data_IF_690753062660
#
_entry.id   IF_690753062660
#
_cell.length_a   1.000
_cell.length_b   1.000
_cell.length_c   1.000
_cell.angle_alpha   90.00
_cell.angle_beta   90.00
_cell.angle_gamma   90.00
#
_symmetry.space_group_name_H-M   'P 1'
#
loop_
_entity.id
_entity.type
_entity.pdbx_description
1 polymer ?
#
# COMPACT_ATOMS: atom_id res chain seq x y z
N UNK A 1 73.02 19.33 -40.14
CA UNK A 1 71.69 20.11 -39.84
C UNK A 1 70.36 18.89 -39.59
N UNK A 2 70.10 18.37 -38.35
CA UNK A 2 68.89 17.66 -38.29
C UNK A 2 68.34 18.02 -38.88
N UNK A 3 67.12 17.07 -39.21
CA UNK A 3 66.04 17.06 -40.00
C UNK A 3 64.53 17.57 -38.38
N UNK A 4 63.23 18.05 -39.03
CA UNK A 4 62.38 17.80 -38.36
C UNK A 4 60.98 17.42 -39.27
N UNK A 5 60.68 16.30 -39.28
CA UNK A 5 59.33 15.99 -40.39
C UNK A 5 58.14 15.33 -39.05
N UNK A 6 57.47 16.27 -39.05
CA UNK A 6 56.12 15.64 -38.14
C UNK A 6 55.09 14.88 -38.67
N UNK A 7 55.17 13.77 -38.15
CA UNK A 7 54.04 12.73 -38.68
C UNK A 7 52.67 13.09 -37.79
N UNK A 8 51.41 13.49 -38.55
CA UNK A 8 50.39 12.98 -37.83
C UNK A 8 50.15 12.13 -37.78
N UNK A 9 49.42 11.98 -36.69
CA UNK A 9 49.21 10.71 -36.29
C UNK A 9 47.33 11.01 -35.64
N UNK A 10 47.01 10.06 -36.85
CA UNK A 10 45.10 10.37 -36.39
C UNK A 10 44.50 9.12 -35.61
N UNK A 11 44.09 9.58 -34.73
CA UNK A 11 44.06 8.73 -33.14
C UNK A 11 42.52 8.40 -33.58
N UNK A 12 42.25 7.49 -33.95
CA UNK A 12 40.68 6.76 -33.87
C UNK A 12 40.44 6.44 -32.65
N UNK A 13 39.22 6.83 -32.36
CA UNK A 13 38.94 6.41 -30.73
C UNK A 13 37.45 6.25 -31.30
N UNK A 14 37.96 4.61 -31.63
CA UNK A 14 36.20 3.75 -31.68
C UNK A 14 35.77 3.55 -29.57
N UNK A 15 34.57 4.23 -29.26
CA UNK A 15 34.19 4.10 -27.71
C UNK A 15 33.21 2.65 -27.81
N UNK A 16 33.59 1.57 -27.22
CA UNK A 16 32.72 0.81 -26.97
C UNK A 16 31.92 1.20 -25.52
N UNK A 17 31.01 2.06 -25.58
CA UNK A 17 30.68 2.43 -23.87
C UNK A 17 28.99 1.74 -24.04
N UNK A 18 28.48 0.92 -24.73
CA UNK A 18 26.85 0.65 -24.84
C UNK A 18 26.75 -1.33 -24.33
N UNK A 19 28.01 -1.36 -23.13
CA UNK A 19 27.89 -3.02 -22.97
C UNK A 19 27.87 -2.82 -21.77
N UNK A 20 28.26 -1.91 -21.13
CA UNK A 20 28.40 -1.58 -19.16
C UNK A 20 27.53 -1.04 -18.69
N UNK A 21 26.49 -0.34 -19.70
CA UNK A 21 25.09 0.20 -18.91
C UNK A 21 24.35 -0.69 -18.82
N UNK A 22 24.09 -2.22 -19.48
CA UNK A 22 23.22 -3.74 -19.00
C UNK A 22 23.76 -4.22 -17.90
N UNK A 23 25.09 -4.52 -17.42
CA UNK A 23 25.39 -4.98 -16.70
C UNK A 23 25.23 -4.72 -15.18
N UNK A 24 24.89 -3.12 -15.32
CA UNK A 24 24.77 -1.85 -14.22
C UNK A 24 23.31 -1.95 -13.16
N UNK A 25 22.45 -2.82 -14.78
CA UNK A 25 20.94 -3.24 -14.14
C UNK A 25 21.19 -4.37 -13.55
N UNK A 26 20.70 -4.93 -11.78
CA UNK A 26 20.98 -5.99 -11.81
C UNK A 26 19.76 -6.74 -11.85
N UNK A 27 19.61 -8.09 -11.89
CA UNK A 27 18.86 -9.29 -12.45
C UNK A 27 17.41 -8.82 -12.10
N UNK A 28 16.56 -8.77 -12.86
CA UNK A 28 14.93 -9.00 -13.03
C UNK A 28 14.51 -10.07 -12.01
N UNK A 29 13.86 -9.78 -11.16
CA UNK A 29 13.43 -10.74 -10.03
C UNK A 29 11.82 -11.03 -9.84
N UNK A 30 11.68 -12.45 -9.97
CA UNK A 30 9.87 -13.05 -9.66
C UNK A 30 9.90 -12.60 -8.00
N UNK A 31 8.54 -11.65 -7.91
CA UNK A 31 8.08 -11.42 -6.94
C UNK A 31 6.78 -12.71 -6.58
N UNK A 32 7.03 -13.68 -5.21
CA UNK A 32 6.13 -14.79 -5.13
C UNK A 32 5.49 -15.05 -4.09
N UNK A 33 4.20 -15.38 -3.97
CA UNK A 33 3.47 -15.01 -2.64
C UNK A 33 3.78 -16.16 -1.72
N UNK A 34 3.44 -17.66 -1.89
CA UNK A 34 3.84 -18.89 -1.54
C UNK A 34 4.36 -19.62 -2.27
N UNK A 35 4.26 -20.68 -1.89
CA UNK A 35 4.42 -22.35 -2.56
C UNK A 35 4.81 -23.48 -1.84
N UNK A 36 4.65 -24.76 -2.66
CA UNK A 36 5.28 -26.24 -1.50
C UNK A 36 5.79 -26.44 -2.82
N UNK A 37 6.42 -27.97 -2.86
CA UNK A 37 7.27 -28.73 -3.60
C UNK A 37 5.66 -29.60 -3.43
N UNK A 38 4.61 -30.31 -2.83
CA UNK A 38 3.75 -30.86 -3.48
C UNK A 38 2.68 -29.71 -3.82
N UNK A 39 1.99 -30.17 -5.26
CA UNK A 39 1.35 -29.69 -6.27
C UNK A 39 0.11 -29.45 -5.28
N UNK A 40 -0.82 -30.17 -4.64
CA UNK A 40 -1.80 -29.89 -4.30
C UNK A 40 -1.74 -29.41 -2.91
N UNK A 41 -1.05 -29.09 -2.45
CA UNK A 41 -0.38 -28.43 -0.78
C UNK A 41 -0.62 -26.87 -1.52
N UNK A 42 0.15 -26.67 -2.62
CA UNK A 42 0.02 -25.12 -3.32
C UNK A 42 -1.25 -24.71 -4.14
N UNK A 43 -2.09 -25.57 -4.84
CA UNK A 43 -3.26 -25.33 -4.77
C UNK A 43 -4.50 -24.90 -3.80
N UNK A 44 -4.09 -25.45 -2.67
CA UNK A 44 -5.18 -25.17 -1.45
C UNK A 44 -4.91 -24.01 -0.87
N UNK A 45 -3.91 -23.04 -1.40
CA UNK A 45 -3.40 -21.75 -0.91
C UNK A 45 -4.21 -20.58 -1.83
N UNK A 46 -5.28 -21.28 -3.00
CA UNK A 46 -5.87 -20.27 -3.38
C UNK A 46 -6.96 -20.16 -2.53
N UNK A 47 -7.83 -20.70 -1.57
CA UNK A 47 -8.28 -20.25 -0.69
C UNK A 47 -8.57 -19.22 0.40
N UNK A 48 -6.72 -18.77 0.47
CA UNK A 48 -6.61 -17.80 1.29
C UNK A 48 -6.04 -16.26 0.34
N UNK A 49 -6.55 -16.46 -0.96
CA UNK A 49 -6.54 -15.63 -1.71
C UNK A 49 -7.10 -14.25 -2.13
N UNK A 50 -8.48 -14.48 -1.72
CA UNK A 50 -9.45 -13.43 -2.19
C UNK A 50 -9.44 -12.55 -1.11
N UNK A 51 -9.24 -12.57 0.21
CA UNK A 51 -9.02 -11.63 1.15
C UNK A 51 -7.47 -10.69 0.92
N UNK A 52 -6.16 -11.67 0.86
CA UNK A 52 -5.50 -10.60 0.47
C UNK A 52 -5.73 -9.89 -0.92
N UNK A 53 -6.43 -10.10 -2.24
CA UNK A 53 -6.36 -9.65 -3.14
C UNK A 53 -7.58 -8.39 -2.86
N UNK A 54 -8.60 -8.32 -2.04
CA UNK A 54 -9.56 -7.31 -1.93
C UNK A 54 -8.65 -6.45 -0.90
N UNK A 55 -7.63 -6.84 0.01
CA UNK A 55 -6.98 -5.68 0.58
C UNK A 55 -5.53 -5.38 0.09
N UNK A 56 -4.99 -6.03 -0.95
CA UNK A 56 -3.81 -5.25 -2.20
C UNK A 56 -4.76 -4.50 -3.43
N UNK A 57 -5.93 -4.43 -3.08
CA UNK A 57 -6.85 -3.30 -4.28
C UNK A 57 -6.73 -2.21 -3.23
N UNK A 58 -7.42 -2.84 -1.94
CA UNK A 58 -7.61 -1.81 -1.11
C UNK A 58 -6.86 -0.53 -0.67
N UNK A 59 -5.30 -0.99 -0.55
CA UNK A 59 -4.09 -0.56 -0.66
C UNK A 59 -3.56 0.14 -1.81
N UNK A 60 -4.26 0.16 -3.11
CA UNK A 60 -3.65 0.42 -4.64
C UNK A 60 -2.59 -0.84 -4.79
N UNK A 61 -2.39 -1.91 -4.67
CA UNK A 61 -1.51 -2.50 -5.30
C UNK A 61 -2.22 -3.01 -6.22
N UNK A 62 -2.02 -3.07 -7.96
CA UNK A 62 -2.37 -3.91 -8.58
C UNK A 62 -1.33 -4.42 -9.19
N UNK A 63 -2.32 -6.06 -9.08
CA UNK A 63 -1.43 -7.00 -9.96
C UNK A 63 -1.39 -7.04 -11.63
N UNK A 64 -0.11 -7.38 -12.40
CA UNK A 64 -0.55 -7.24 -13.69
C UNK A 64 -1.34 -8.52 -14.27
N UNK A 65 -2.12 -8.54 -15.60
CA UNK A 65 -2.97 -9.25 -15.96
C UNK A 65 -2.65 -10.93 -15.55
N UNK A 66 -3.36 -11.47 -15.22
CA UNK A 66 -3.31 -13.07 -15.04
C UNK A 66 -2.34 -13.14 -13.86
N UNK A 67 -2.37 -12.51 -13.12
CA UNK A 67 -1.85 -13.09 -11.60
C UNK A 67 -2.80 -12.53 -10.43
N UNK A 68 -2.42 -13.21 -9.48
CA UNK A 68 -1.78 -14.42 -9.29
C UNK A 68 -1.98 -15.13 -10.21
N UNK A 69 -0.40 -16.23 -10.44
CA UNK A 69 -0.45 -17.65 -10.88
C UNK A 69 0.08 -18.49 -10.24
N UNK A 70 -0.44 -19.84 -10.50
CA UNK A 70 0.28 -21.21 -9.86
C UNK A 70 1.22 -21.77 -11.16
N UNK A 71 2.44 -21.33 -10.83
CA UNK A 71 3.14 -21.40 -11.91
C UNK A 71 4.42 -22.86 -11.47
N UNK A 72 4.82 -24.15 -12.15
CA UNK A 72 5.92 -24.67 -11.93
C UNK A 72 7.58 -24.03 -11.70
N UNK A 73 8.19 -24.36 -10.77
CA UNK A 73 9.32 -22.86 -10.92
C UNK A 73 10.06 -22.91 -11.83
N UNK A 74 10.49 -24.25 -12.34
CA UNK A 74 10.84 -24.78 -13.69
C UNK A 74 10.65 -24.29 -15.03
N UNK A 75 9.69 -23.35 -14.95
CA UNK A 75 9.00 -22.65 -16.43
C UNK A 75 9.45 -21.78 -16.17
N UNK A 76 9.64 -21.11 -14.44
CA UNK A 76 10.52 -20.03 -14.53
C UNK A 76 11.71 -20.04 -14.91
N UNK A 77 12.82 -19.13 -16.22
CA UNK A 77 14.09 -19.10 -16.04
C UNK A 77 14.50 -18.41 -14.98
N UNK A 78 15.35 -19.16 -14.31
CA UNK A 78 16.50 -18.47 -13.09
C UNK A 78 15.90 -19.18 -11.68
N UNK A 79 14.48 -19.26 -11.69
CA UNK A 79 14.16 -20.45 -10.39
C UNK A 79 14.71 -21.53 -10.69
N UNK A 80 14.53 -22.34 -9.25
CA UNK A 80 15.39 -23.10 -8.94
C UNK A 80 13.93 -24.62 -8.53
N UNK A 81 14.22 -25.86 -9.82
CA UNK A 81 13.00 -26.38 -9.69
C UNK A 81 12.58 -27.25 -8.73
N UNK A 82 11.79 -27.98 -8.59
CA UNK A 82 11.05 -28.32 -8.09
C UNK A 82 9.87 -27.89 -6.76
N UNK A 83 9.44 -26.92 -7.29
CA UNK A 83 8.45 -26.46 -6.12
C UNK A 83 6.87 -25.83 -7.17
N UNK A 84 5.93 -25.73 -6.45
CA UNK A 84 4.70 -24.85 -7.46
C UNK A 84 4.72 -23.55 -6.48
N UNK A 85 4.58 -22.45 -7.44
CA UNK A 85 4.67 -21.10 -6.50
C UNK A 85 3.55 -19.94 -7.22
N UNK A 86 2.86 -19.26 -6.18
CA UNK A 86 2.25 -18.23 -6.38
C UNK A 86 3.08 -17.21 -6.98
N UNK A 87 3.05 -16.97 -8.36
CA UNK A 87 3.80 -15.49 -9.09
C UNK A 87 2.90 -14.65 -9.07
N UNK A 88 3.49 -13.42 -8.49
CA UNK A 88 2.45 -12.30 -8.13
C UNK A 88 3.06 -11.04 -9.42
N UNK A 89 4.18 -11.17 -9.48
CA UNK A 89 4.49 -10.75 -10.97
C UNK A 89 6.30 -10.60 -11.25
N UNK A 90 6.48 -10.31 -12.06
CA UNK A 90 8.37 -10.14 -12.78
C UNK A 90 8.81 -8.40 -12.95
N UNK A 91 9.77 -8.69 -11.71
CA UNK A 91 9.85 -6.63 -11.67
C UNK A 91 11.47 -6.45 -12.32
N UNK A 92 11.54 -5.19 -12.52
CA UNK A 92 13.00 -4.89 -12.60
C UNK A 92 13.74 -5.01 -11.37
N UNK A 93 14.89 -4.73 -11.03
CA UNK A 93 15.77 -5.59 -10.17
C UNK A 93 15.55 -4.13 -8.94
N UNK A 94 15.39 -2.82 -10.04
CA UNK A 94 15.25 -1.47 -8.79
C UNK A 94 13.92 -1.50 -8.69
N UNK A 95 13.15 -1.68 -9.15
CA UNK A 95 11.83 -1.94 -8.72
C UNK A 95 10.91 -2.84 -7.94
N UNK A 96 12.10 -3.92 -7.75
CA UNK A 96 11.36 -5.30 -7.39
C UNK A 96 11.31 -4.93 -5.85
N UNK A 97 12.63 -4.11 -4.85
CA UNK A 97 12.63 -4.30 -3.41
C UNK A 97 11.68 -3.59 -3.38
N UNK A 98 10.81 -2.12 -3.54
CA UNK A 98 10.06 -1.26 -3.26
C UNK A 98 8.89 -1.76 -3.40
N UNK A 99 8.15 -2.86 -4.48
CA UNK A 99 6.95 -3.51 -4.32
C UNK A 99 7.18 -4.88 -3.13
N UNK A 100 7.93 -5.53 -3.19
CA UNK A 100 8.78 -6.25 -2.45
C UNK A 100 8.04 -6.05 -0.60
N UNK A 101 8.19 -5.02 -0.19
CA UNK A 101 8.32 -4.58 0.88
C UNK A 101 7.26 -4.15 1.15
N UNK A 102 6.10 -3.59 0.12
CA UNK A 102 4.82 -3.42 0.34
C UNK A 102 4.05 -4.47 0.20
N UNK A 103 4.28 -5.58 -0.44
CA UNK A 103 3.47 -6.93 -0.17
C UNK A 103 3.77 -7.75 0.84
N UNK A 104 5.42 -7.82 1.62
CA UNK A 104 5.40 -8.04 2.73
C UNK A 104 4.83 -7.21 4.15
N UNK A 105 4.03 -6.65 4.29
CA UNK A 105 3.39 -5.90 4.98
C UNK A 105 2.18 -6.66 5.15
N UNK A 106 1.31 -6.63 4.28
CA UNK A 106 0.01 -7.30 4.20
C UNK A 106 0.12 -9.38 3.78
N UNK A 107 1.43 -9.64 3.21
CA UNK A 107 1.44 -10.75 2.99
C UNK A 107 3.00 -11.46 3.69
N UNK A 108 3.71 -11.20 4.72
CA UNK A 108 4.43 -11.91 5.41
C UNK A 108 5.35 -12.64 4.64
N UNK A 109 4.97 -13.71 3.72
CA UNK A 109 5.41 -14.72 3.46
C UNK A 109 6.07 -14.54 2.04
N UNK A 110 5.25 -13.29 1.23
CA UNK A 110 6.22 -12.92 0.15
C UNK A 110 7.53 -12.93 0.40
N UNK A 111 8.03 -13.47 -0.85
CA UNK A 111 9.66 -13.06 -1.54
C UNK A 111 9.89 -13.19 -2.46
N UNK A 112 11.07 -12.56 -3.01
CA UNK A 112 11.74 -12.29 -4.62
C UNK A 112 12.70 -13.50 -4.29
N UNK A 113 12.66 -13.98 -6.13
CA UNK A 113 14.02 -14.47 -6.59
C UNK A 113 14.69 -14.12 -7.98
N UNK A 114 16.14 -14.01 -8.36
CA UNK A 114 16.27 -13.65 -9.54
C UNK A 114 15.99 -14.44 -10.50
N UNK A 115 15.51 -13.83 -11.68
CA UNK A 115 15.18 -14.64 -12.89
C UNK A 115 15.64 -13.95 -14.04
N UNK A 116 16.02 -15.14 -15.06
CA UNK A 116 16.45 -14.48 -16.50
C UNK A 116 15.40 -14.70 -17.23
N UNK A 117 14.56 -13.52 -17.22
CA UNK A 117 13.90 -12.71 -18.20
C UNK A 117 14.46 -11.62 -18.74
N UNK A 118 14.14 -11.32 -20.35
CA UNK A 118 14.14 -10.13 -20.77
C UNK A 118 13.15 -8.95 -20.63
N UNK A 119 13.59 -8.31 -20.65
CA UNK A 119 12.40 -6.61 -19.95
C UNK A 119 11.80 -6.38 -20.83
N UNK A 120 11.12 -6.72 -21.77
CA UNK A 120 9.77 -6.82 -22.50
C UNK A 120 8.56 -8.10 -22.13
N UNK A 121 9.38 -8.62 -21.10
CA UNK A 121 8.49 -9.95 -20.37
C UNK A 121 8.33 -9.65 -18.96
N UNK A 122 8.80 -8.75 -18.71
CA UNK A 122 8.21 -8.57 -17.15
C UNK A 122 6.96 -7.56 -16.83
N UNK A 123 6.02 -7.84 -15.95
CA UNK A 123 5.17 -7.66 -15.57
C UNK A 123 4.86 -7.22 -13.85
N UNK A 124 5.50 -6.24 -13.67
CA UNK A 124 5.33 -5.88 -12.28
C UNK A 124 4.05 -5.26 -11.57
N UNK A 125 3.87 -5.44 -10.63
CA UNK A 125 2.53 -5.03 -10.07
C UNK A 125 3.07 -3.61 -9.97
N UNK A 126 2.03 -2.32 -9.86
CA UNK A 126 1.61 -1.41 -9.65
C UNK A 126 2.05 -1.51 -7.87
N UNK A 127 2.95 0.31 -7.67
CA UNK A 127 2.73 -0.13 -6.83
C UNK A 127 1.60 1.62 -6.59
N UNK A 128 1.73 1.44 -5.20
CA UNK A 128 0.16 2.13 -4.77
C UNK A 128 1.12 3.98 -4.61
N UNK A 129 -0.23 4.52 -5.19
CA UNK A 129 0.25 5.66 -5.17
C UNK A 129 0.90 6.52 -3.82
N UNK A 130 0.42 6.40 -2.87
CA UNK A 130 1.04 6.48 -1.27
C UNK A 130 1.48 5.35 -0.68
N UNK A 131 2.55 5.32 -0.09
CA UNK A 131 3.27 4.07 0.75
C UNK A 131 2.14 3.73 1.87
N UNK A 132 2.35 2.47 1.84
CA UNK A 132 1.78 1.69 3.17
C UNK A 132 2.47 1.99 4.12
N UNK A 133 1.97 2.26 5.61
CA UNK A 133 2.78 2.01 6.85
C UNK A 133 2.45 1.36 7.50
N UNK A 134 3.32 0.09 8.26
CA UNK A 134 2.43 -0.28 9.67
C UNK A 134 2.73 0.14 10.68
N UNK A 135 1.82 0.42 11.68
CA UNK A 135 1.61 0.80 12.91
C UNK A 135 2.32 -0.13 13.94
N UNK A 136 2.73 0.37 15.22
CA UNK A 136 3.07 -0.36 16.28
C UNK A 136 2.00 -0.97 17.16
N UNK A 137 0.87 -0.22 17.29
CA UNK A 137 -0.23 -0.47 17.54
C UNK A 137 -0.72 -2.25 17.12
N UNK A 138 -0.47 -3.48 17.45
CA UNK A 138 -1.03 -4.42 17.73
C UNK A 138 -1.80 -5.24 18.52
N UNK A 139 -3.46 -5.99 18.13
CA UNK A 139 -4.14 -6.40 19.04
C UNK A 139 -3.81 -7.55 18.99
N UNK A 140 -3.64 -8.31 19.94
CA UNK A 140 -3.51 -9.59 20.08
C UNK A 140 -4.77 -10.38 20.25
N UNK A 141 -6.28 -10.86 19.78
CA UNK A 141 -7.06 -11.73 19.89
C UNK A 141 -6.88 -13.60 19.88
N UNK A 142 -8.52 -13.97 20.42
CA UNK A 142 -8.41 -15.33 20.72
C UNK A 142 -7.89 -16.11 19.60
N UNK A 143 -7.39 -17.49 20.29
CA UNK A 143 -7.01 -17.84 19.12
C UNK A 143 -5.73 -17.46 18.32
N UNK A 144 -4.95 -16.97 18.89
CA UNK A 144 -3.72 -16.43 17.85
C UNK A 144 -3.52 -15.84 16.57
N UNK A 145 -4.72 -15.00 16.33
CA UNK A 145 -4.89 -14.28 15.69
C UNK A 145 -4.55 -12.64 16.22
N UNK A 146 -3.73 -11.65 15.43
CA UNK A 146 -3.35 -10.12 15.19
C UNK A 146 -3.51 -9.85 14.42
N UNK A 147 -4.40 -8.47 14.94
CA UNK A 147 -4.75 -7.07 14.38
C UNK A 147 -4.08 -6.22 14.10
N UNK A 148 -3.84 -6.14 13.15
CA UNK A 148 -2.45 -4.90 12.56
C UNK A 148 -3.25 -3.99 12.15
N UNK A 149 -2.31 -2.77 12.54
CA UNK A 149 -2.92 -1.25 11.68
C UNK A 149 -1.77 -0.61 10.55
N UNK A 150 -2.14 -0.35 9.81
CA UNK A 150 -1.63 0.65 8.52
C UNK A 150 -2.11 1.46 8.33
N UNK A 151 -0.94 2.64 7.84
CA UNK A 151 -2.02 4.04 7.26
C UNK A 151 -1.66 3.77 5.95
N UNK A 152 -2.56 5.33 5.08
CA UNK A 152 -2.11 5.12 4.28
C UNK A 152 -2.49 6.92 3.74
N UNK A 153 -1.75 7.69 3.35
CA UNK A 153 -2.29 9.07 2.77
C UNK A 153 -2.86 9.08 1.76
N UNK A 154 -4.16 9.64 1.40
CA UNK A 154 -5.09 10.12 0.56
C UNK A 154 -4.77 11.00 -0.07
N UNK A 155 -4.61 11.31 -1.32
CA UNK A 155 -5.40 13.11 -2.09
C UNK A 155 -6.09 13.06 -2.89
N UNK A 156 -6.97 13.22 -3.09
CA UNK A 156 -8.42 13.97 -3.88
C UNK A 156 -8.19 15.23 -4.24
N UNK A 157 -8.21 15.66 -5.43
CA UNK A 157 -8.33 16.91 -6.32
C UNK A 157 -9.66 17.24 -6.90
N UNK A 158 -9.84 18.34 -6.91
CA UNK A 158 -10.80 18.56 -7.49
C UNK A 158 -11.38 18.55 -9.11
N UNK A 159 -12.78 18.26 -9.98
CA UNK A 159 -12.36 17.73 -11.12
C UNK A 159 -11.35 18.97 -12.03
N UNK A 160 -11.30 18.42 -13.29
CA UNK A 160 -10.71 19.21 -14.40
C UNK A 160 -11.20 21.12 -14.70
N UNK A 161 -12.40 20.81 -14.24
CA UNK A 161 -13.30 22.24 -13.83
C UNK A 161 -13.15 22.88 -12.58
N UNK A 162 -12.61 22.14 -11.44
CA UNK A 162 -12.44 22.62 -10.45
C UNK A 162 -13.32 22.93 -9.72
N UNK A 163 -14.55 21.97 -9.93
CA UNK A 163 -15.76 21.59 -9.17
C UNK A 163 -15.48 20.59 -8.01
N UNK A 164 -15.47 20.73 -7.24
CA UNK A 164 -15.27 19.96 -5.67
C UNK A 164 -14.38 20.37 -4.94
N UNK A 165 -13.80 19.37 -3.92
CA UNK A 165 -13.15 20.08 -2.76
C UNK A 165 -11.59 19.21 -2.76
N UNK A 166 -10.82 19.96 -2.65
CA UNK A 166 -9.24 19.14 -2.09
C UNK A 166 -9.57 18.26 -1.38
N UNK A 167 -9.41 17.40 -0.92
CA UNK A 167 -9.48 16.68 0.25
C UNK A 167 -8.14 15.46 0.44
N UNK A 168 -7.39 15.78 1.49
CA UNK A 168 -6.20 14.72 2.26
C UNK A 168 -6.76 14.58 3.17
N UNK A 169 -6.76 12.83 3.17
CA UNK A 169 -6.63 12.05 4.34
C UNK A 169 -5.65 11.05 4.84
N UNK A 170 -5.73 10.74 6.16
CA UNK A 170 -5.25 9.13 6.14
C UNK A 170 -5.95 8.47 6.47
N UNK A 171 -5.99 7.71 5.98
CA UNK A 171 -6.47 6.21 5.50
C UNK A 171 -5.69 5.04 6.47
N UNK A 172 -6.86 4.58 8.00
CA UNK A 172 -6.31 3.46 8.61
C UNK A 172 -6.94 2.32 8.28
N UNK A 173 -6.20 1.04 8.67
CA UNK A 173 -6.73 -0.47 7.51
C UNK A 173 -6.13 -1.12 8.98
N UNK A 174 -7.67 -1.55 9.53
CA UNK A 174 -6.92 -2.93 10.14
C UNK A 174 -7.13 -4.16 10.28
N UNK A 175 -6.32 -4.82 9.87
CA UNK A 175 -6.49 -5.99 9.12
C UNK A 175 -6.04 -7.43 10.22
N UNK A 176 -6.93 -7.73 9.98
CA UNK A 176 -6.67 -9.29 11.12
C UNK A 176 -6.07 -10.29 10.43
N UNK A 177 -4.74 -10.49 11.37
CA UNK A 177 -4.05 -12.01 10.46
C UNK A 177 -4.55 -13.21 11.30
N UNK A 178 -4.41 -14.40 10.68
CA UNK A 178 -4.08 -15.47 11.31
C UNK A 178 -2.87 -15.87 11.78
N UNK A 179 -2.61 -16.65 12.46
CA UNK A 179 -1.32 -17.40 13.38
C UNK A 179 -0.62 -17.63 12.26
N UNK A 180 -0.75 -17.77 10.74
CA UNK A 180 -0.20 -18.67 9.75
C UNK A 180 0.09 -16.88 9.22
N UNK A 181 -0.08 -15.85 9.13
CA UNK A 181 -0.28 -14.94 8.57
C UNK A 181 -0.94 -14.53 7.61
N UNK A 182 -2.14 -15.19 7.48
CA UNK A 182 -2.89 -14.96 6.51
C UNK A 182 -4.44 -14.17 7.08
N UNK A 183 -4.48 -13.37 5.64
CA UNK A 183 -5.38 -12.14 5.88
C UNK A 183 -7.22 -13.22 6.39
N UNK A 184 -7.59 -12.88 7.74
CA UNK A 184 -8.72 -13.54 8.05
C UNK A 184 -10.17 -12.22 7.97
N UNK A 185 -9.59 -11.19 8.04
CA UNK A 185 -10.83 -10.13 7.72
C UNK A 185 -10.19 -8.98 7.72
N UNK A 186 -10.60 -7.68 7.65
CA UNK A 186 -10.21 -6.20 7.39
C UNK A 186 -11.47 -5.04 7.67
N UNK A 187 -10.97 -3.88 7.82
CA UNK A 187 -12.25 -3.14 7.86
C UNK A 187 -10.94 -1.67 7.72
N UNK A 188 -11.68 -0.72 7.47
CA UNK A 188 -11.30 0.41 7.15
C UNK A 188 -11.69 1.74 7.93
N UNK A 189 -11.44 2.73 7.90
CA UNK A 189 -11.67 4.16 8.46
C UNK A 189 -10.62 5.76 8.20
N UNK A 190 -11.22 6.54 8.65
CA UNK A 190 -11.01 7.68 8.34
C UNK A 190 -9.99 8.47 9.63
N UNK A 191 -8.59 8.64 9.69
CA UNK A 191 -7.64 9.37 10.40
C UNK A 191 -7.89 10.92 10.39
N UNK A 192 -6.51 11.51 10.45
CA UNK A 192 -6.12 12.85 9.89
C UNK A 192 -7.21 13.28 8.64
N UNK A 193 -7.80 14.67 8.51
CA UNK A 193 -8.61 14.92 7.22
C UNK A 193 -8.68 15.79 7.01
N UNK A 194 -7.96 16.47 5.74
CA UNK A 194 -7.92 18.26 5.23
C UNK A 194 -9.15 18.23 4.40
N UNK A 195 -10.27 19.19 4.42
CA UNK A 195 -10.84 19.59 3.07
C UNK A 195 -10.75 20.89 2.98
N UNK A 196 -10.77 21.05 1.71
CA UNK A 196 -10.85 22.33 1.10
C UNK A 196 -11.06 22.92 -0.15
N UNK A 197 -12.43 23.44 0.01
CA UNK A 197 -12.69 23.71 -1.57
C UNK A 197 -13.40 25.08 -1.88
N UNK A 198 -14.10 25.25 -2.57
CA UNK A 198 -14.92 26.54 -3.36
C UNK A 198 -16.10 25.87 -4.17
N UNK A 199 -16.57 25.24 -4.00
CA UNK A 199 -17.76 24.68 -4.93
C UNK A 199 -18.45 25.90 -5.32
N UNK A 200 -18.55 26.94 -6.41
CA UNK A 200 -19.60 27.65 -6.64
C UNK A 200 -20.76 27.22 -6.35
N UNK A 201 -21.34 25.80 -6.05
CA UNK A 201 -22.75 25.54 -6.09
C UNK A 201 -23.39 25.27 -4.07
N UNK A 202 -22.51 25.41 -3.34
CA UNK A 202 -22.11 24.69 -2.13
C UNK A 202 -21.32 25.83 -1.18
N UNK A 203 -20.93 26.77 -1.85
CA UNK A 203 -19.50 27.73 -0.99
C UNK A 203 -18.63 26.94 -0.56
N UNK A 204 -17.75 27.73 0.15
CA UNK A 204 -16.62 27.51 0.39
C UNK A 204 -16.83 26.52 1.68
N UNK A 205 -15.89 24.92 1.56
CA UNK A 205 -16.11 24.31 2.88
C UNK A 205 -14.75 23.57 3.06
N UNK A 206 -13.99 24.08 4.42
CA UNK A 206 -13.05 24.09 4.70
C UNK A 206 -13.42 23.35 6.01
N UNK A 207 -13.15 22.01 6.02
CA UNK A 207 -12.92 21.07 7.51
C UNK A 207 -11.25 20.84 7.99
N UNK A 208 -11.09 20.14 9.11
CA UNK A 208 -10.37 19.52 9.18
C UNK A 208 -10.57 18.70 10.24
N UNK A 209 -9.93 17.35 10.42
CA UNK A 209 -9.52 16.24 11.60
C UNK A 209 -8.65 16.39 11.55
N UNK A 210 -8.06 16.51 12.89
CA UNK A 210 -6.17 16.12 13.13
C UNK A 210 -6.11 15.42 14.72
N UNK A 211 -5.08 15.30 15.36
CA UNK A 211 -4.26 14.59 15.83
C UNK A 211 -5.17 13.26 16.30
N UNK A 212 -4.81 11.95 15.23
CA UNK A 212 -5.97 10.90 15.35
C UNK A 212 -4.97 9.95 16.51
N UNK A 213 -5.92 9.37 17.12
CA UNK A 213 -5.01 8.81 17.94
C UNK A 213 -5.49 7.81 17.92
N UNK A 214 -5.01 6.43 18.33
CA UNK A 214 -5.32 4.98 18.23
C UNK A 214 -5.13 4.32 20.28
N UNK A 215 -6.40 3.76 20.67
CA UNK A 215 -6.42 2.88 22.08
C UNK A 215 -6.97 1.89 21.61
N UNK A 216 -5.91 1.24 22.84
CA UNK A 216 -6.27 -0.13 23.08
C UNK A 216 -7.06 0.00 24.00
N UNK A 217 -8.92 -0.48 24.02
CA UNK A 217 -9.56 -0.32 25.24
C UNK A 217 -9.92 -1.68 25.63
N UNK A 218 -10.08 -1.16 26.87
CA UNK A 218 -10.41 -2.35 28.08
C UNK A 218 -11.02 -3.96 27.67
N UNK A 219 -11.95 -3.59 27.00
CA UNK A 219 -12.61 -4.96 26.42
C UNK A 219 -11.97 -5.50 25.78
N UNK A 220 -11.80 -6.33 25.47
CA UNK A 220 -10.79 -7.44 24.53
C UNK A 220 -11.41 -7.54 23.33
N UNK A 221 -10.39 -6.93 22.46
CA UNK A 221 -10.80 -7.23 20.56
C UNK A 221 -11.23 -5.75 20.58
N UNK A 222 -11.28 -5.15 20.77
CA UNK A 222 -11.69 -3.55 20.85
C UNK A 222 -10.04 -2.71 21.07
N UNK A 223 -10.37 -1.42 19.64
CA UNK A 223 -9.46 -0.62 19.69
C UNK A 223 -10.54 0.87 19.42
N UNK A 224 -9.87 1.87 19.95
CA UNK A 224 -10.82 3.07 19.61
C UNK A 224 -10.00 4.14 19.07
N UNK A 225 -10.24 4.66 17.66
CA UNK A 225 -9.61 5.62 17.19
C UNK A 225 -10.41 6.96 17.09
N UNK A 226 -9.72 8.02 17.72
CA UNK A 226 -9.95 9.33 18.27
C UNK A 226 -9.84 10.33 17.61
N UNK A 227 -10.09 11.70 17.05
CA UNK A 227 -9.67 12.77 16.41
C UNK A 227 -10.58 13.64 16.86
N UNK A 228 -9.96 15.10 16.44
CA UNK A 228 -9.65 16.25 17.01
C UNK A 228 -10.58 17.16 15.97
N UNK A 229 -11.70 17.48 15.56
CA UNK A 229 -12.37 18.03 14.26
C UNK A 229 -12.70 19.36 14.49
N UNK A 230 -12.73 20.09 13.19
CA UNK A 230 -13.10 21.62 13.57
C UNK A 230 -13.10 22.44 12.44
N UNK A 231 -14.26 23.33 12.00
CA UNK A 231 -14.42 23.67 10.85
C UNK A 231 -13.37 25.49 10.79
N UNK A 232 -12.70 25.71 9.70
CA UNK A 232 -12.12 26.96 9.44
C UNK A 232 -13.03 27.73 9.56
N UNK A 233 -12.43 29.42 9.58
CA UNK A 233 -12.96 30.69 10.54
C UNK A 233 -13.89 30.87 9.49
N UNK A 234 -14.38 30.14 8.40
CA UNK A 234 -15.60 30.88 7.48
C UNK A 234 -16.71 29.90 8.16
N UNK A 235 -16.82 29.36 8.88
CA UNK A 235 -18.00 28.47 9.53
C UNK A 235 -19.08 29.52 9.37
N UNK A 236 -20.23 29.15 8.31
CA UNK A 236 -21.87 29.73 8.43
C UNK A 236 -22.31 29.94 10.23
N UNK A 237 -22.93 30.60 10.30
CA UNK A 237 -23.44 30.42 11.87
C UNK A 237 -24.44 29.28 12.21
N UNK A 238 -24.35 28.66 13.02
CA UNK A 238 -24.93 27.32 13.44
C UNK A 238 -24.25 26.49 12.87
N UNK A 239 -23.22 26.10 12.21
CA UNK A 239 -22.54 25.47 11.52
C UNK A 239 -21.56 24.70 13.11
N UNK A 240 -21.53 23.44 12.48
CA UNK A 240 -20.51 22.89 13.57
C UNK A 240 -18.94 23.70 13.51
N UNK A 241 -18.21 24.46 14.74
CA UNK A 241 -17.32 25.09 14.65
C UNK A 241 -16.42 23.89 15.32
N UNK A 242 -16.46 22.85 16.05
CA UNK A 242 -15.77 21.79 16.80
C UNK A 242 -16.53 20.87 17.41
N UNK A 243 -15.90 19.49 17.13
CA UNK A 243 -16.08 18.33 17.60
C UNK A 243 -14.84 17.31 18.09
N UNK A 244 -15.39 16.42 18.87
CA UNK A 244 -14.34 15.11 18.86
C UNK A 244 -14.88 14.01 18.48
N UNK A 245 -13.83 13.40 17.32
CA UNK A 245 -15.08 12.40 17.02
C UNK A 245 -14.24 10.80 17.55
N UNK A 246 -15.09 9.76 17.63
CA UNK A 246 -14.36 8.72 17.55
C UNK A 246 -15.36 7.58 16.43
N UNK A 247 -14.32 6.31 16.36
CA UNK A 247 -14.45 5.13 15.74
C UNK A 247 -13.95 4.12 16.45
N UNK A 248 -14.84 3.15 16.72
CA UNK A 248 -14.48 2.36 17.56
C UNK A 248 -14.48 0.88 16.44
N UNK A 249 -13.01 -0.16 16.62
CA UNK A 249 -12.83 -0.97 16.07
C UNK A 249 -13.22 -2.15 16.48
N UNK A 250 -13.72 -3.15 16.31
CA UNK A 250 -14.06 -4.81 16.81
C UNK A 250 -14.00 -5.84 16.06
N UNK A 251 -13.06 -6.22 17.04
CA UNK A 251 -12.85 -7.64 16.56
C UNK A 251 -13.93 -8.66 17.03
N UNK A 252 -14.83 -9.35 16.29
CA UNK A 252 -15.91 -10.44 17.11
C UNK A 252 -16.00 -11.53 16.18
N UNK A 253 -15.23 -12.65 16.79
CA UNK A 253 -15.48 -13.93 15.76
C UNK A 253 -14.79 -13.91 14.70
N UNK A 254 -13.46 -13.16 14.55
CA UNK A 254 -13.07 -13.39 13.35
C UNK A 254 -12.79 -12.42 12.35
N UNK A 255 -14.39 -11.45 12.99
CA UNK A 255 -14.66 -10.35 12.15
C UNK A 255 -14.32 -9.08 12.64
N UNK A 256 -13.61 -8.35 11.49
CA UNK A 256 -13.65 -6.67 11.81
C UNK A 256 -14.66 -6.05 11.48
N UNK A 257 -14.81 -4.91 12.43
CA UNK A 257 -15.85 -3.97 12.05
C UNK A 257 -15.49 -2.47 12.74
N UNK A 258 -15.70 -1.56 12.00
CA UNK A 258 -15.43 -0.37 12.16
C UNK A 258 -16.62 0.68 12.60
N UNK A 259 -17.19 1.23 13.78
CA UNK A 259 -18.52 1.40 14.05
C UNK A 259 -18.76 2.46 13.15
N UNK A 260 -19.61 3.47 12.98
CA UNK A 260 -19.89 4.66 12.29
C UNK A 260 -19.32 5.85 13.43
N UNK A 261 -18.80 6.70 12.74
CA UNK A 261 -18.73 8.04 13.92
C UNK A 261 -19.23 8.41 14.96
N UNK A 262 -18.62 8.84 16.25
CA UNK A 262 -19.32 9.09 17.24
C UNK A 262 -19.16 10.43 17.80
N UNK A 263 -19.28 11.75 17.26
CA UNK A 263 -19.24 12.86 17.51
C UNK A 263 -19.75 13.26 19.49
N UNK A 264 -18.58 14.03 19.72
CA UNK A 264 -18.66 14.69 21.25
C UNK A 264 -18.15 15.70 21.03
N UNK A 265 -18.70 16.32 22.72
CA UNK A 265 -18.15 17.83 22.95
C UNK A 265 -18.38 18.72 21.48
N UNK A 266 -19.62 18.93 20.78
CA UNK A 266 -19.85 19.41 19.81
C UNK A 266 -20.21 20.90 19.70
N UNK A 267 -19.35 22.07 19.36
CA UNK A 267 -19.36 23.27 19.66
C UNK A 267 -19.89 24.15 18.42
N UNK A 268 -20.72 24.80 18.33
CA UNK A 268 -21.39 25.48 17.00
C UNK A 268 -21.17 27.09 17.06
N UNK A 269 -20.81 27.40 15.95
CA UNK A 269 -20.79 28.95 15.85
C UNK A 269 -21.80 29.87 16.30
N UNK A 270 -21.36 31.00 16.80
CA UNK A 270 -22.63 31.67 16.99
C UNK A 270 -22.96 32.81 16.29
N UNK A 271 -24.21 32.77 16.58
CA UNK A 271 -24.72 34.17 15.75
C UNK A 271 -24.77 35.75 16.74
N UNK A 272 -23.67 36.21 15.76
CA UNK A 272 -24.21 37.57 16.49
C UNK A 272 -25.66 38.97 15.42
#
# INVERSE_FOLDING_TARGET
>A
MRPCILVLGLLVLTAPFRAEAAEAAGKPAALIWKGSKDKAEAEAQEATWPELAKLLEKTGITLPEGHPRLVESKTVPGLKPGFWVWLLGTCASDEAGSVLEHLKLLAPGTYSREVKLPADKLACPERPAAPLRARDEVLKVSAGATLRVFTQEETESPDEEGRGNTVSRTRFHFVLFSKGGEVLDMADTEGDEDVSGNDPGTGPTAYRCTNTQLETSKKKGRLVLSRHCGASAFAECGAMRSADESVTVTVDNGVVSASAEERKNVEYAECE
#
